data_IF_284048580632
#
_entry.id   IF_284048580632
#
_cell.length_a   1.000
_cell.length_b   1.000
_cell.length_c   1.000
_cell.angle_alpha   90.00
_cell.angle_beta   90.00
_cell.angle_gamma   90.00
#
_symmetry.space_group_name_H-M   'P 1'
#
loop_
_entity.id
_entity.type
_entity.pdbx_description
1 polymer ?
#
# COMPACT_ATOMS: atom_id res chain seq x y z
N UNK A 1 -0.28 -1.45 -7.36
CA UNK A 1 -0.38 -1.08 -5.96
C UNK A 1 1.10 -1.09 -5.71
N UNK A 2 1.73 -2.07 -4.99
CA UNK A 2 3.02 -1.98 -4.55
C UNK A 2 4.11 -0.94 -5.55
N UNK A 3 4.00 -1.86 -6.71
CA UNK A 3 4.89 -0.58 -7.59
C UNK A 3 4.57 0.98 -7.86
N UNK A 4 3.26 0.94 -7.64
CA UNK A 4 2.81 2.40 -7.13
C UNK A 4 3.60 3.60 -6.19
N UNK A 5 3.50 3.03 -4.99
CA UNK A 5 4.16 3.26 -3.82
C UNK A 5 5.55 3.49 -4.26
N UNK A 6 5.93 2.39 -4.77
CA UNK A 6 7.26 2.05 -4.67
C UNK A 6 8.02 3.14 -5.66
N UNK A 7 7.38 3.51 -6.69
CA UNK A 7 8.19 4.71 -7.67
C UNK A 7 7.82 6.38 -7.57
N UNK A 8 6.69 6.30 -6.74
CA UNK A 8 6.64 8.08 -5.98
C UNK A 8 6.86 8.48 -4.72
N UNK A 9 7.55 7.77 -3.67
CA UNK A 9 7.81 7.52 -2.56
C UNK A 9 6.50 8.74 -1.51
N UNK A 10 5.31 8.19 -2.32
CA UNK A 10 4.05 8.74 -1.63
C UNK A 10 3.66 7.16 -1.23
N UNK A 11 2.94 7.47 0.58
CA UNK A 11 2.50 6.70 1.41
C UNK A 11 1.46 6.32 0.45
N UNK A 12 0.27 5.19 0.55
CA UNK A 12 -0.58 5.07 -0.63
C UNK A 12 -1.89 4.96 0.86
N UNK A 13 -2.79 5.50 0.91
CA UNK A 13 -4.20 5.55 1.26
C UNK A 13 -5.39 4.66 0.89
N UNK A 14 -6.56 4.47 1.61
CA UNK A 14 -7.29 3.75 0.94
C UNK A 14 -7.96 4.30 -0.59
N UNK A 15 -8.14 5.52 0.01
CA UNK A 15 -8.73 6.31 -1.33
C UNK A 15 -7.57 6.11 -2.68
N UNK A 16 -6.72 6.09 -2.74
CA UNK A 16 -5.62 5.88 -3.51
C UNK A 16 -5.93 4.94 -4.00
N UNK A 17 -6.04 3.17 -3.62
CA UNK A 17 -6.42 2.42 -3.73
C UNK A 17 -7.60 2.06 -4.92
N UNK A 18 -8.98 2.54 -3.90
CA UNK A 18 -10.46 2.99 -4.15
C UNK A 18 -10.37 3.45 -5.79
N UNK A 19 -9.85 4.20 -6.01
CA UNK A 19 -9.53 4.87 -7.67
C UNK A 19 -8.75 3.91 -8.72
N UNK A 20 -7.79 3.03 -7.51
CA UNK A 20 -6.53 2.75 -8.51
C UNK A 20 -7.38 1.44 -9.44
N UNK A 21 -8.03 0.88 -8.30
CA UNK A 21 -9.06 -0.76 -8.89
C UNK A 21 -10.26 -0.43 -9.16
N UNK A 22 -10.83 0.92 -9.11
CA UNK A 22 -12.29 1.26 -9.21
C UNK A 22 -12.80 -0.03 -7.74
N UNK A 23 -12.97 0.21 -6.73
CA UNK A 23 -13.79 -0.63 -5.78
C UNK A 23 -13.86 0.58 -4.53
N UNK A 24 -15.15 -0.09 -4.01
CA UNK A 24 -15.31 0.74 -2.84
C UNK A 24 -14.15 0.86 -1.00
N UNK A 25 -14.11 2.09 -1.18
CA UNK A 25 -13.06 2.29 0.02
C UNK A 25 -13.30 1.62 1.01
N UNK A 26 -14.09 0.85 1.28
CA UNK A 26 -13.58 -0.03 2.51
C UNK A 26 -13.27 -1.53 1.92
N UNK A 27 -13.27 -2.02 0.69
CA UNK A 27 -12.78 -2.70 0.26
C UNK A 27 -11.18 -2.70 -0.22
N UNK A 28 -10.97 -1.51 -0.74
CA UNK A 28 -9.52 -0.61 -0.73
C UNK A 28 -9.19 -0.70 0.71
N UNK A 29 -9.60 -0.07 2.29
CA UNK A 29 -9.09 -0.37 3.12
C UNK A 29 -8.48 -1.88 3.80
N UNK A 30 -9.80 -2.87 3.31
CA UNK A 30 -9.32 -4.42 3.67
C UNK A 30 -8.34 -4.87 3.06
N UNK A 31 -8.35 -4.83 2.07
CA UNK A 31 -6.85 -4.97 0.88
C UNK A 31 -5.88 -4.48 1.40
N UNK A 32 -5.49 -3.27 2.04
CA UNK A 32 -4.31 -2.97 2.61
C UNK A 32 -4.11 -3.42 3.66
N UNK A 33 -4.89 -3.79 4.70
CA UNK A 33 -4.60 -4.61 6.40
C UNK A 33 -4.70 -5.65 5.67
N UNK A 34 -4.90 -6.49 4.80
CA UNK A 34 -4.39 -8.09 4.62
C UNK A 34 -3.07 -7.86 4.05
N UNK A 35 -2.95 -6.85 3.26
CA UNK A 35 -1.30 -6.90 2.86
C UNK A 35 -0.53 -6.68 3.58
N UNK A 36 -0.18 -5.74 4.83
CA UNK A 36 -0.08 -5.03 5.86
C UNK A 36 0.07 -6.58 6.64
N UNK A 37 -1.19 -7.64 6.79
CA UNK A 37 -0.55 -8.93 7.63
C UNK A 37 0.12 -9.42 7.36
N UNK A 38 0.50 -10.22 5.70
CA UNK A 38 1.49 -10.53 5.43
C UNK A 38 2.32 -10.04 5.21
N UNK A 39 3.03 -8.75 5.80
CA UNK A 39 4.14 -8.22 5.71
C UNK A 39 4.40 -7.59 4.62
N UNK A 40 3.49 -7.73 3.30
CA UNK A 40 3.54 -6.85 2.33
C UNK A 40 4.10 -5.06 2.23
N UNK A 41 3.07 -4.85 3.45
CA UNK A 41 3.07 -3.24 3.85
C UNK A 41 3.12 -3.36 4.97
N UNK A 42 3.76 -1.74 5.52
CA UNK A 42 3.89 -1.09 6.54
C UNK A 42 2.97 0.11 6.94
N UNK A 43 2.31 0.72 7.95
CA UNK A 43 1.80 1.30 7.94
C UNK A 43 2.06 2.63 9.01
N UNK A 44 1.75 3.90 8.59
CA UNK A 44 2.63 5.03 8.61
C UNK A 44 2.11 5.16 10.38
N UNK A 45 1.39 4.76 10.85
CA UNK A 45 0.72 5.69 12.02
C UNK A 45 -0.21 6.90 12.23
N UNK A 46 -0.43 7.21 10.90
CA UNK A 46 -0.74 8.65 10.96
C UNK A 46 -2.14 8.11 10.49
N UNK A 47 -3.13 9.41 10.39
CA UNK A 47 -4.13 9.61 10.69
C UNK A 47 -4.77 10.48 9.62
N UNK A 48 -5.27 10.53 8.04
CA UNK A 48 -5.66 9.13 7.51
C UNK A 48 -4.63 8.05 7.34
N UNK A 49 -4.30 6.92 7.80
CA UNK A 49 -3.67 5.76 7.65
C UNK A 49 -2.81 5.71 5.96
N UNK A 50 -2.09 5.60 6.24
CA UNK A 50 -0.74 5.80 4.75
C UNK A 50 -0.16 4.12 5.16
N UNK A 51 0.54 3.86 4.10
CA UNK A 51 0.84 2.21 4.00
C UNK A 51 2.16 2.54 3.00
N UNK A 52 3.49 2.05 3.41
CA UNK A 52 4.50 2.01 2.54
C UNK A 52 5.22 0.89 1.94
N UNK A 53 5.83 0.39 1.29
CA UNK A 53 6.29 -1.13 1.13
C UNK A 53 7.14 -1.42 1.57
N UNK A 54 6.76 -2.86 2.62
CA UNK A 54 8.28 -3.20 3.15
C UNK A 54 9.26 -3.96 2.47
N UNK A 55 9.96 -4.14 3.19
CA UNK A 55 11.81 -4.81 2.40
C UNK A 55 11.39 -5.99 1.52
N UNK A 56 10.52 -6.96 1.69
CA UNK A 56 9.74 -7.49 1.40
C UNK A 56 8.93 -8.05 0.01
N UNK A 57 8.16 -6.90 0.35
CA UNK A 57 7.85 -6.29 -0.89
C UNK A 57 8.31 -5.67 -2.01
N UNK A 58 9.10 -4.79 -1.31
CA UNK A 58 10.32 -4.25 -2.69
C UNK A 58 10.96 -5.19 -3.26
N UNK A 59 11.70 -6.25 -2.79
CA UNK A 59 12.31 -7.63 -3.00
C UNK A 59 11.66 -8.22 -4.38
N UNK A 60 10.39 -8.70 -3.87
CA UNK A 60 9.46 -9.25 -5.14
C UNK A 60 9.57 -8.85 -5.79
N UNK A 61 8.81 -7.11 -6.22
CA UNK A 61 8.27 -6.33 -7.03
C UNK A 61 9.67 -5.62 -8.17
N UNK A 62 11.02 -6.01 -7.00
CA UNK A 62 12.39 -5.55 -8.18
C UNK A 62 12.52 -4.03 -8.11
N UNK A 63 11.69 -3.02 -7.00
CA UNK A 63 11.85 -2.15 -6.45
C UNK A 63 12.69 -1.60 -6.41
N UNK A 64 13.63 -1.21 -6.96
CA UNK A 64 15.27 -0.57 -6.61
C UNK A 64 14.74 0.64 -5.57
N UNK A 65 14.68 1.03 -4.67
CA UNK A 65 14.54 1.73 -3.59
C UNK A 65 16.41 2.31 -3.05
#
# INVERSE_FOLDING_TARGET
MISFAANNKRRIGSKDVSNLLDVSQRSAQRYLIQLEQQGYLVSDGAHPIGYTPSVKAKKIFMVTA
#
